data_IF_479116043511
#
_entry.id   IF_479116043511
#
_cell.length_a   1.000
_cell.length_b   1.000
_cell.length_c   1.000
_cell.angle_alpha   90.00
_cell.angle_beta   90.00
_cell.angle_gamma   90.00
#
_symmetry.space_group_name_H-M   'P 1'
#
loop_
_entity.id
_entity.type
_entity.pdbx_description
1 polymer ?
#
# COMPACT_ATOMS: atom_id res chain seq x y z
N UNK A 1 44.40 -81.98 -35.92
CA UNK A 1 43.40 -82.93 -35.21
C UNK A 1 43.29 -82.22 -34.22
N UNK A 2 41.25 -82.39 -34.12
CA UNK A 2 41.11 -82.20 -32.70
C UNK A 2 41.13 -81.00 -31.61
N UNK A 3 40.20 -80.40 -31.72
CA UNK A 3 38.96 -80.22 -30.68
C UNK A 3 38.96 -79.01 -29.70
N UNK A 4 38.91 -77.95 -29.88
CA UNK A 4 37.81 -77.28 -28.98
C UNK A 4 36.95 -77.42 -27.75
N UNK A 5 37.21 -77.30 -26.89
CA UNK A 5 36.04 -76.86 -25.97
C UNK A 5 36.12 -75.42 -25.48
N UNK A 6 34.70 -75.12 -25.46
CA UNK A 6 34.32 -73.64 -24.85
C UNK A 6 34.46 -74.11 -23.44
N UNK A 7 34.94 -73.04 -22.47
CA UNK A 7 33.97 -72.95 -21.14
C UNK A 7 33.59 -71.04 -21.39
N UNK A 8 32.11 -71.26 -21.17
CA UNK A 8 31.50 -70.08 -21.04
C UNK A 8 31.40 -70.00 -19.64
N UNK A 9 32.51 -68.87 -19.30
CA UNK A 9 31.83 -67.97 -17.53
C UNK A 9 31.43 -66.88 -17.70
N UNK A 10 29.82 -67.23 -17.45
CA UNK A 10 28.43 -66.21 -17.20
C UNK A 10 29.28 -66.00 -16.03
N UNK A 11 29.26 -64.48 -15.99
CA UNK A 11 29.82 -63.72 -14.97
C UNK A 11 28.71 -62.73 -14.67
N UNK A 12 27.81 -63.26 -13.55
CA UNK A 12 26.33 -62.85 -12.82
C UNK A 12 27.10 -61.50 -12.31
N UNK A 13 26.86 -60.46 -12.99
CA UNK A 13 26.86 -58.59 -12.50
C UNK A 13 25.58 -58.24 -11.72
N UNK A 14 25.15 -58.68 -10.21
CA UNK A 14 24.77 -58.46 -9.06
C UNK A 14 24.80 -56.82 -9.27
N UNK A 15 23.95 -56.15 -10.03
CA UNK A 15 23.85 -54.32 -10.37
C UNK A 15 22.19 -54.44 -8.75
N UNK A 16 23.34 -53.86 -8.13
CA UNK A 16 23.03 -53.44 -6.28
C UNK A 16 21.83 -52.46 -6.82
N UNK A 17 20.53 -52.50 -7.69
CA UNK A 17 19.72 -51.38 -7.32
C UNK A 17 19.58 -50.58 -6.41
N UNK A 18 20.31 -49.70 -5.58
CA UNK A 18 20.07 -48.89 -4.68
C UNK A 18 18.76 -48.30 -4.75
N UNK A 19 17.52 -48.92 -4.07
CA UNK A 19 16.18 -47.81 -3.79
C UNK A 19 16.64 -46.67 -3.46
N UNK A 20 17.00 -45.77 -3.69
CA UNK A 20 16.76 -44.83 -3.03
C UNK A 20 15.25 -44.28 -2.03
N UNK A 21 14.63 -44.33 -1.49
CA UNK A 21 13.55 -44.34 -0.73
C UNK A 21 13.56 -42.73 -0.63
N UNK A 22 13.07 -42.30 -1.44
CA UNK A 22 12.69 -40.89 -1.92
C UNK A 22 11.77 -40.62 -0.07
N UNK A 23 11.81 -40.78 0.86
CA UNK A 23 10.75 -40.37 2.04
C UNK A 23 10.11 -39.33 1.21
N UNK A 24 8.99 -39.26 0.88
CA UNK A 24 8.04 -38.28 0.41
C UNK A 24 7.51 -37.74 1.58
N UNK A 25 7.86 -36.78 2.09
CA UNK A 25 7.07 -36.02 3.21
C UNK A 25 6.16 -36.40 3.21
N UNK A 26 5.40 -37.06 4.14
CA UNK A 26 3.69 -37.35 4.17
C UNK A 26 3.22 -35.77 3.90
N UNK A 27 2.93 -35.72 3.11
CA UNK A 27 1.66 -34.38 2.94
C UNK A 27 0.85 -34.22 4.24
N UNK A 28 0.94 -32.83 4.87
CA UNK A 28 0.23 -33.00 6.17
C UNK A 28 -0.75 -32.70 6.00
N UNK A 29 -1.36 -33.95 5.91
CA UNK A 29 -3.06 -34.44 6.09
C UNK A 29 -3.72 -33.86 7.23
N UNK A 30 -4.81 -32.80 6.25
CA UNK A 30 -5.72 -31.91 7.60
C UNK A 30 -6.39 -33.41 8.45
N UNK A 31 -6.24 -32.99 9.75
CA UNK A 31 -6.63 -34.48 10.50
C UNK A 31 -8.01 -34.34 11.04
N UNK A 32 -8.69 -35.67 10.35
CA UNK A 32 -9.48 -36.43 10.08
C UNK A 32 -10.56 -36.18 11.78
N UNK A 33 -10.13 -35.69 12.32
CA UNK A 33 -10.89 -36.15 13.74
C UNK A 33 -11.20 -34.13 13.41
N UNK A 34 -10.57 -33.43 13.27
CA UNK A 34 -10.89 -32.03 13.26
C UNK A 34 -11.50 -31.81 12.11
N UNK A 35 -11.74 -32.03 11.00
CA UNK A 35 -12.87 -31.99 10.04
C UNK A 35 -14.08 -32.58 10.57
N UNK A 36 -13.93 -33.91 11.52
CA UNK A 36 -15.41 -34.47 11.73
C UNK A 36 -16.13 -33.55 12.74
N UNK A 37 -14.91 -32.88 13.61
CA UNK A 37 -15.72 -31.96 14.22
C UNK A 37 -16.33 -31.17 14.33
N UNK A 38 -15.71 -30.20 13.21
CA UNK A 38 -16.33 -29.05 12.36
C UNK A 38 -17.44 -29.31 11.10
N UNK A 39 -17.68 -30.65 11.34
CA UNK A 39 -18.72 -30.81 10.09
C UNK A 39 -20.10 -31.16 11.53
N UNK A 40 -19.56 -31.37 12.56
CA UNK A 40 -20.26 -31.57 13.59
C UNK A 40 -21.22 -30.21 14.15
N UNK A 41 -20.11 -29.12 14.10
CA UNK A 41 -20.83 -27.60 14.61
C UNK A 41 -21.36 -27.27 13.85
N UNK A 42 -20.81 -27.54 12.39
CA UNK A 42 -21.65 -26.83 11.48
C UNK A 42 -23.23 -27.37 10.84
N UNK A 43 -23.67 -28.77 11.20
CA UNK A 43 -24.59 -29.59 11.47
C UNK A 43 -25.65 -29.17 12.23
N UNK A 44 -25.22 -28.78 13.83
CA UNK A 44 -25.90 -28.19 14.70
C UNK A 44 -26.37 -26.80 14.83
N UNK A 45 -25.26 -26.05 13.73
CA UNK A 45 -25.86 -25.16 13.52
C UNK A 45 -26.94 -24.81 12.72
N UNK A 46 -27.15 -25.43 11.62
CA UNK A 46 -28.07 -25.87 10.34
C UNK A 46 -29.87 -26.13 11.40
N UNK A 47 -29.10 -26.72 12.51
CA UNK A 47 -30.51 -27.58 12.72
C UNK A 47 -30.70 -26.86 14.01
N UNK A 48 -30.38 -26.17 14.75
CA UNK A 48 -30.80 -25.47 16.24
C UNK A 48 -30.79 -23.97 16.40
N UNK A 49 -30.07 -23.51 15.25
CA UNK A 49 -29.56 -22.43 15.50
C UNK A 49 -31.25 -21.28 15.27
N UNK A 50 -31.61 -20.34 15.80
CA UNK A 50 -32.52 -19.73 15.61
C UNK A 50 -33.43 -19.14 14.86
N UNK A 51 -32.36 -18.82 13.93
CA UNK A 51 -32.62 -18.12 12.22
C UNK A 51 -32.30 -19.12 11.34
N UNK A 52 -32.92 -19.44 10.25
CA UNK A 52 -32.28 -19.73 8.71
C UNK A 52 -30.90 -19.95 8.20
N UNK A 53 -29.78 -20.33 8.57
CA UNK A 53 -28.46 -19.49 8.02
C UNK A 53 -28.12 -20.44 6.23
N UNK A 54 -27.70 -19.49 5.63
CA UNK A 54 -26.74 -19.89 4.53
C UNK A 54 -25.99 -20.78 4.50
N UNK A 55 -25.53 -22.18 3.37
CA UNK A 55 -24.13 -22.76 3.86
C UNK A 55 -22.86 -21.57 3.61
N UNK A 56 -23.20 -20.78 2.74
CA UNK A 56 -21.81 -19.91 2.06
C UNK A 56 -21.32 -18.65 2.83
N UNK A 57 -22.36 -18.63 3.44
CA UNK A 57 -22.26 -17.77 4.68
C UNK A 57 -21.56 -18.30 5.62
N UNK A 58 -22.04 -19.46 6.46
CA UNK A 58 -21.40 -20.13 7.39
C UNK A 58 -20.01 -20.34 7.25
N UNK A 59 -19.45 -20.98 5.51
CA UNK A 59 -18.55 -21.66 5.26
C UNK A 59 -17.75 -19.71 5.06
N UNK A 60 -17.61 -19.25 4.72
CA UNK A 60 -17.04 -18.01 4.48
C UNK A 60 -16.81 -17.28 6.20
N UNK A 61 -17.88 -17.15 6.90
CA UNK A 61 -17.66 -17.05 8.39
C UNK A 61 -16.84 -18.00 9.00
N UNK A 62 -16.47 -19.20 9.16
CA UNK A 62 -15.30 -19.94 9.46
C UNK A 62 -14.32 -19.72 8.83
N UNK A 63 -14.09 -19.44 7.28
CA UNK A 63 -12.93 -19.32 6.83
C UNK A 63 -12.12 -17.81 7.19
N UNK A 64 -13.00 -16.90 7.40
CA UNK A 64 -12.76 -15.43 8.59
C UNK A 64 -12.03 -15.88 9.13
N UNK A 65 -12.90 -16.44 10.60
CA UNK A 65 -12.51 -16.74 11.67
C UNK A 65 -11.45 -17.46 11.97
N UNK A 66 -10.56 -18.52 10.85
CA UNK A 66 -9.61 -19.01 11.10
C UNK A 66 -8.29 -18.06 10.69
N UNK A 67 -8.59 -17.46 9.81
CA UNK A 67 -7.52 -16.28 9.57
C UNK A 67 -7.41 -15.03 10.32
N UNK A 68 -8.31 -14.63 10.61
CA UNK A 68 -8.06 -13.49 11.86
C UNK A 68 -7.33 -14.21 12.79
N UNK A 69 -7.74 -15.31 13.26
CA UNK A 69 -6.93 -16.41 14.65
C UNK A 69 -5.92 -16.08 14.51
N UNK A 70 -5.10 -15.69 13.14
CA UNK A 70 -3.38 -15.87 12.51
C UNK A 70 -2.35 -14.16 13.43
N UNK A 71 -3.45 -13.56 13.27
CA UNK A 71 -2.91 -12.51 13.48
C UNK A 71 -3.53 -11.27 13.03
N UNK A 72 -3.08 -9.74 13.71
CA UNK A 72 -4.23 -8.53 13.56
C UNK A 72 -4.01 -7.68 11.85
N UNK A 73 -3.47 -8.46 11.20
CA UNK A 73 -3.02 -8.63 9.37
C UNK A 73 -3.33 -9.12 8.54
N UNK A 74 -3.43 -10.61 8.65
CA UNK A 74 -3.67 -11.63 7.64
C UNK A 74 -5.56 -11.33 7.97
N UNK A 75 -6.09 -11.44 6.79
CA UNK A 75 -7.32 -11.30 6.34
C UNK A 75 -7.80 -12.35 5.41
N UNK A 76 -9.15 -12.73 5.37
CA UNK A 76 -10.01 -13.62 3.81
C UNK A 76 -10.61 -12.55 3.53
N UNK A 77 -10.02 -11.80 2.29
CA UNK A 77 -10.72 -11.02 1.47
C UNK A 77 -12.16 -11.48 0.68
N UNK A 78 -13.27 -11.03 0.56
CA UNK A 78 -14.20 -11.26 -0.70
C UNK A 78 -13.80 -10.65 -1.85
N UNK A 79 -14.51 -10.52 -2.92
CA UNK A 79 -13.98 -10.08 -3.84
C UNK A 79 -13.92 -8.74 -3.96
N UNK A 80 -14.74 -8.22 -3.09
CA UNK A 80 -15.01 -6.49 -2.89
C UNK A 80 -14.08 -6.08 -1.94
N UNK A 81 -13.82 -6.76 -0.86
CA UNK A 81 -12.86 -6.54 -0.02
C UNK A 81 -11.11 -6.31 -0.98
N UNK A 82 -10.97 -7.89 -2.09
CA UNK A 82 -10.04 -7.73 -2.80
C UNK A 82 -9.76 -6.90 -3.65
N UNK A 83 -10.66 -6.45 -4.57
CA UNK A 83 -10.89 -5.17 -5.71
C UNK A 83 -10.35 -3.80 -4.54
N UNK A 84 -10.79 -3.65 -3.55
CA UNK A 84 -10.73 -2.75 -3.11
C UNK A 84 -9.14 -2.51 -2.33
N UNK A 85 -8.64 -3.47 -2.04
CA UNK A 85 -7.11 -3.63 -2.22
C UNK A 85 -6.16 -3.37 -3.37
N UNK A 86 -6.84 -3.71 -4.45
CA UNK A 86 -6.18 -3.90 -6.07
C UNK A 86 -6.08 -2.08 -6.04
N UNK A 87 -7.21 -1.34 -5.79
CA UNK A 87 -7.25 0.06 -5.91
C UNK A 87 -6.50 0.78 -4.91
N UNK A 88 -6.55 0.03 -3.87
CA UNK A 88 -5.45 0.61 -2.95
C UNK A 88 -4.05 0.86 -3.28
N UNK A 89 -3.44 -0.05 -3.95
CA UNK A 89 -1.94 -0.55 -4.21
C UNK A 89 -1.55 0.06 -5.45
N UNK A 90 -2.74 0.21 -6.51
CA UNK A 90 -2.71 0.17 -7.58
C UNK A 90 -2.87 1.76 -8.11
N UNK A 91 -3.55 2.31 -7.10
CA UNK A 91 -4.11 3.91 -6.86
C UNK A 91 -4.93 4.29 -8.42
N UNK A 92 -5.42 3.20 -9.23
CA UNK A 92 -6.34 2.61 -10.44
C UNK A 92 -7.56 2.55 -9.97
N UNK A 93 -9.14 3.08 -10.13
CA UNK A 93 -10.34 2.45 -9.70
C UNK A 93 -11.00 2.61 -11.73
N UNK A 94 -11.92 1.99 -11.29
CA UNK A 94 -12.73 2.92 -12.53
C UNK A 94 -14.10 3.59 -11.73
N UNK A 95 -14.14 4.67 -11.92
CA UNK A 95 -14.57 5.91 -11.50
C UNK A 95 -15.12 7.25 -12.72
N UNK A 96 -15.73 7.96 -12.01
CA UNK A 96 -16.14 9.50 -12.22
C UNK A 96 -14.61 10.24 -12.16
N UNK A 97 -14.38 10.33 -11.53
CA UNK A 97 -12.98 11.43 -11.23
C UNK A 97 -13.43 12.94 -10.46
N UNK A 98 -13.72 12.65 -9.27
CA UNK A 98 -14.64 13.82 -8.41
C UNK A 98 -13.85 13.70 -6.83
N UNK A 99 -13.66 14.21 -6.60
CA UNK A 99 -12.99 14.94 -5.10
C UNK A 99 -13.99 14.97 -4.50
N UNK A 100 -14.61 14.79 -3.15
CA UNK A 100 -16.23 14.90 -2.71
C UNK A 100 -16.31 14.57 -1.15
N UNK A 101 -16.65 15.45 -0.52
CA UNK A 101 -16.96 15.27 1.03
C UNK A 101 -18.48 15.51 1.42
N UNK A 102 -18.79 15.36 2.70
CA UNK A 102 -20.31 15.27 3.23
C UNK A 102 -20.50 16.61 3.54
N UNK A 103 -21.59 17.46 3.44
CA UNK A 103 -21.93 18.83 3.91
C UNK A 103 -23.74 18.50 3.70
N UNK A 104 -24.15 18.78 5.23
CA UNK A 104 -25.73 18.82 5.21
C UNK A 104 -26.48 17.47 5.48
N UNK A 105 -25.33 16.72 5.09
CA UNK A 105 -26.76 14.97 4.69
C UNK A 105 -26.12 14.93 2.98
N UNK A 106 -25.61 15.45 2.15
CA UNK A 106 -25.18 15.56 1.10
C UNK A 106 -23.58 15.59 0.24
N UNK A 107 -23.73 14.33 -0.56
CA UNK A 107 -22.39 14.43 -1.46
C UNK A 107 -21.78 15.54 -1.87
N UNK A 108 -21.22 16.50 -1.53
CA UNK A 108 -20.88 17.38 -2.05
C UNK A 108 -18.98 17.50 -3.45
N UNK A 109 -19.05 17.83 -4.14
CA UNK A 109 -18.14 17.92 -4.95
C UNK A 109 -17.33 19.50 -4.56
N UNK A 110 -15.77 19.02 -4.20
CA UNK A 110 -14.92 19.26 -3.90
C UNK A 110 -14.28 20.44 -4.83
N UNK A 111 -13.67 18.74 -5.89
CA UNK A 111 -13.20 19.21 -7.42
C UNK A 111 -13.72 18.15 -8.37
N UNK A 112 -14.09 18.34 -9.29
CA UNK A 112 -13.40 17.26 -10.57
C UNK A 112 -11.92 17.30 -10.72
N UNK A 113 -11.60 16.26 -10.95
CA UNK A 113 -9.99 15.78 -11.14
C UNK A 113 -9.93 16.32 -12.99
N UNK A 114 -8.86 16.99 -13.28
CA UNK A 114 -8.44 17.64 -14.25
C UNK A 114 -8.47 16.09 -15.43
N UNK A 115 -8.76 16.38 -16.77
CA UNK A 115 -8.68 15.36 -17.84
C UNK A 115 -9.56 14.18 -17.42
N UNK A 116 -10.89 14.35 -16.41
CA UNK A 116 -11.67 13.07 -15.93
C UNK A 116 -12.99 12.96 -16.96
N UNK A 117 -13.88 12.09 -16.80
CA UNK A 117 -15.34 11.94 -17.32
C UNK A 117 -15.83 13.03 -16.45
N UNK A 118 -15.59 13.51 -15.52
CA UNK A 118 -16.80 14.39 -14.57
C UNK A 118 -16.68 15.60 -15.17
N UNK A 119 -15.08 15.95 -14.88
CA UNK A 119 -14.75 17.32 -15.54
C UNK A 119 -15.18 17.61 -17.01
N UNK A 120 -14.99 17.00 -17.83
CA UNK A 120 -15.51 16.93 -19.38
C UNK A 120 -17.35 16.51 -19.37
N UNK A 121 -17.90 16.21 -18.27
CA UNK A 121 -19.43 16.55 -18.60
C UNK A 121 -19.84 17.72 -17.49
N UNK A 122 -18.98 18.56 -17.30
CA UNK A 122 -19.12 19.51 -16.79
C UNK A 122 -19.63 19.81 -15.41
N UNK A 123 -19.49 18.70 -14.74
CA UNK A 123 -19.09 18.52 -12.93
C UNK A 123 -18.01 19.55 -12.57
N UNK A 124 -18.51 20.87 -11.36
CA UNK A 124 -18.11 21.87 -10.97
C UNK A 124 -18.07 21.37 -9.12
N UNK A 125 -17.03 22.35 -9.17
CA UNK A 125 -16.81 22.31 -7.32
C UNK A 125 -18.29 23.24 -6.91
N UNK A 126 -18.53 22.38 -5.78
CA UNK A 126 -19.58 23.10 -4.95
C UNK A 126 -20.90 22.40 -5.12
N UNK A 127 -20.57 21.43 -6.25
CA UNK A 127 -22.22 20.68 -6.82
C UNK A 127 -22.80 19.86 -5.83
N UNK A 128 -23.78 19.46 -4.91
CA UNK A 128 -24.57 18.55 -4.13
C UNK A 128 -24.86 17.57 -5.01
N UNK A 129 -24.31 16.12 -5.14
CA UNK A 129 -24.61 14.85 -5.41
C UNK A 129 -25.90 14.98 -4.72
N UNK A 130 -27.34 14.60 -5.30
CA UNK A 130 -28.12 14.49 -4.47
C UNK A 130 -28.82 12.34 -4.89
N UNK A 131 -28.63 12.14 -6.39
CA UNK A 131 -28.29 10.55 -6.68
C UNK A 131 -27.57 10.51 -7.91
N UNK A 132 -27.33 9.22 -7.57
CA UNK A 132 -26.68 8.01 -8.59
C UNK A 132 -27.26 7.40 -8.68
N UNK A 133 -27.59 7.07 -10.38
CA UNK A 133 -28.41 6.05 -10.79
C UNK A 133 -29.69 6.67 -10.15
N UNK A 134 -30.68 5.60 -9.89
CA UNK A 134 -31.92 5.26 -9.61
C UNK A 134 -31.94 5.80 -7.70
N UNK A 135 -30.50 6.02 -6.93
CA UNK A 135 -30.29 6.03 -5.69
C UNK A 135 -30.32 7.09 -5.41
N UNK A 136 -31.13 7.96 -3.83
CA UNK A 136 -30.79 8.60 -3.45
C UNK A 136 -29.60 8.52 -2.59
N UNK A 137 -29.25 9.70 -2.59
CA UNK A 137 -27.54 9.43 -1.64
C UNK A 137 -27.28 10.47 -0.44
N UNK A 138 -28.32 11.16 -0.37
CA UNK A 138 -29.25 12.12 0.77
C UNK A 138 -28.90 10.84 1.96
N UNK A 139 -27.82 10.97 3.10
CA UNK A 139 -27.80 11.08 4.41
C UNK A 139 -26.97 9.27 4.27
N UNK A 140 -26.63 9.15 3.26
CA UNK A 140 -25.54 8.08 3.10
C UNK A 140 -24.45 8.15 3.00
N UNK A 141 -23.74 7.30 3.77
CA UNK A 141 -22.39 7.51 4.26
C UNK A 141 -21.16 7.52 3.12
N UNK A 142 -20.53 8.34 2.84
CA UNK A 142 -19.62 8.52 1.94
C UNK A 142 -18.58 7.58 1.55
N UNK A 143 -18.72 6.34 2.27
CA UNK A 143 -17.76 5.07 1.08
C UNK A 143 -18.71 4.53 0.55
N UNK A 144 -20.09 3.94 1.36
CA UNK A 144 -21.37 3.71 0.25
C UNK A 144 -21.83 4.67 -1.02
N UNK A 145 -21.74 5.95 -1.13
CA UNK A 145 -21.94 7.12 -2.61
C UNK A 145 -20.84 6.51 -2.96
N UNK A 146 -19.69 6.52 -2.82
CA UNK A 146 -18.15 6.39 -3.70
C UNK A 146 -18.31 5.16 -4.24
N UNK A 147 -18.85 4.09 -3.41
CA UNK A 147 -18.99 2.51 -3.60
C UNK A 147 -20.08 2.30 -5.50
N UNK A 148 -21.25 3.46 -5.00
CA UNK A 148 -22.06 3.43 -6.54
C UNK A 148 -21.37 4.23 -7.32
N UNK A 149 -20.71 5.45 -7.40
CA UNK A 149 -19.88 6.14 -8.19
C UNK A 149 -19.18 5.32 -8.83
N UNK A 150 -18.25 4.83 -8.04
CA UNK A 150 -16.77 3.57 -9.16
C UNK A 150 -17.82 2.62 -9.88
N UNK A 151 -17.27 1.50 -10.60
CA UNK A 151 -17.80 0.51 -11.54
C UNK A 151 -16.62 0.38 -12.22
N UNK A 152 -16.66 -0.35 -13.21
CA UNK A 152 -16.16 -1.05 -14.51
C UNK A 152 -15.58 0.03 -15.68
N UNK A 153 -15.05 0.44 -15.93
CA UNK A 153 -14.74 1.58 -17.02
C UNK A 153 -15.01 1.27 -18.47
N UNK A 154 -15.89 1.84 -19.10
CA UNK A 154 -16.64 1.84 -20.38
C UNK A 154 -18.42 1.82 -19.66
N UNK A 155 -18.52 1.77 -18.68
CA UNK A 155 -20.21 1.58 -18.46
C UNK A 155 -20.58 2.89 -17.69
N UNK A 156 -21.78 3.37 -17.83
CA UNK A 156 -22.54 4.52 -17.78
C UNK A 156 -23.26 4.44 -16.91
N UNK A 157 -22.69 5.80 -16.22
CA UNK A 157 -23.70 6.14 -14.72
C UNK A 157 -24.06 7.79 -14.89
N UNK A 158 -25.29 7.60 -14.25
CA UNK A 158 -25.93 9.05 -14.51
C UNK A 158 -26.02 9.77 -12.78
N UNK A 159 -25.69 10.42 -12.87
CA UNK A 159 -25.72 11.76 -11.48
C UNK A 159 -26.26 12.94 -11.49
N UNK A 160 -27.01 13.05 -10.50
CA UNK A 160 -28.41 14.25 -10.49
C UNK A 160 -27.42 15.16 -9.17
N UNK A 161 -27.43 16.28 -9.94
CA UNK A 161 -26.70 17.42 -8.66
C UNK A 161 -27.47 18.52 -8.89
N UNK A 162 -27.72 19.15 -7.24
CA UNK A 162 -28.06 20.32 -7.39
C UNK A 162 -27.19 21.52 -7.35
N UNK A 163 -26.98 22.48 -8.22
CA UNK A 163 -25.83 23.34 -8.06
C UNK A 163 -26.52 24.96 -7.47
N UNK A 164 -25.62 25.50 -7.08
CA UNK A 164 -26.08 26.99 -6.94
C UNK A 164 -26.15 27.84 -7.79
N UNK A 165 -27.50 28.70 -7.62
CA UNK A 165 -28.58 29.39 -8.70
C UNK A 165 -28.71 28.89 -9.94
N UNK A 166 -29.18 27.55 -9.72
CA UNK A 166 -29.72 27.00 -11.00
C UNK A 166 -30.67 25.80 -10.18
N UNK A 167 -31.69 26.52 -10.71
CA UNK A 167 -33.24 26.02 -10.25
C UNK A 167 -33.28 24.56 -10.37
N UNK A 168 -32.95 24.40 -11.10
CA UNK A 168 -33.46 22.76 -11.84
C UNK A 168 -31.90 22.15 -11.07
N UNK A 169 -32.80 20.49 -11.17
CA UNK A 169 -31.46 19.80 -10.89
C UNK A 169 -30.99 19.34 -11.98
N UNK A 170 -29.58 19.50 -12.38
CA UNK A 170 -28.41 18.86 -13.56
C UNK A 170 -28.26 17.60 -13.47
N UNK A 171 -28.85 16.52 -14.59
CA UNK A 171 -28.29 15.52 -14.79
C UNK A 171 -27.22 15.18 -15.59
N UNK A 172 -26.03 14.39 -15.23
CA UNK A 172 -24.99 14.18 -16.23
C UNK A 172 -24.54 12.37 -16.05
N UNK A 173 -24.96 12.50 -17.79
CA UNK A 173 -24.69 10.64 -18.14
C UNK A 173 -22.75 10.83 -18.28
N UNK A 174 -22.55 10.22 -17.31
CA UNK A 174 -21.28 9.90 -17.48
C UNK A 174 -20.31 8.24 -17.37
N UNK A 175 -19.37 8.30 -18.87
CA UNK A 175 -19.17 7.17 -18.70
C UNK A 175 -17.93 6.67 -17.95
N UNK A 176 -17.77 6.05 -16.61
CA UNK A 176 -16.59 5.23 -15.93
C UNK A 176 -15.47 5.28 -17.18
N UNK A 177 -14.44 5.99 -16.27
CA UNK A 177 -12.96 5.60 -16.85
C UNK A 177 -12.02 5.08 -15.65
N UNK A 178 -10.90 5.09 -16.11
CA UNK A 178 -9.83 4.16 -15.39
C UNK A 178 -9.30 5.86 -14.65
N UNK A 179 -9.49 6.10 -13.41
CA UNK A 179 -8.63 7.19 -12.79
C UNK A 179 -7.98 6.69 -11.88
N UNK A 180 -7.11 7.71 -12.09
CA UNK A 180 -5.41 7.73 -11.20
C UNK A 180 -5.42 8.65 -10.16
N UNK A 181 -5.22 8.03 -8.92
CA UNK A 181 -5.33 8.53 -7.85
C UNK A 181 -3.81 9.20 -7.55
N UNK A 182 -3.35 10.07 -7.89
CA UNK A 182 -1.63 10.98 -7.31
C UNK A 182 -1.62 10.57 -5.85
N UNK A 183 -0.95 10.08 -5.04
CA UNK A 183 -0.85 10.17 -3.76
C UNK A 183 0.40 10.46 -3.42
N UNK A 184 0.56 12.10 -4.10
CA UNK A 184 2.29 12.96 -4.22
C UNK A 184 1.74 14.08 -4.31
N UNK A 185 1.82 14.86 -3.36
CA UNK A 185 1.67 16.73 -3.73
C UNK A 185 3.17 17.01 -3.14
N UNK A 186 3.55 18.02 -3.95
CA UNK A 186 5.04 19.05 -3.88
C UNK A 186 5.01 20.28 -4.02
N UNK A 187 5.96 20.74 -3.26
CA UNK A 187 5.86 22.41 -3.24
C UNK A 187 7.68 22.77 -2.78
N UNK A 188 7.77 23.75 -3.19
CA UNK A 188 9.11 24.71 -2.88
C UNK A 188 9.08 25.59 -1.77
N UNK A 189 9.70 25.63 -0.90
CA UNK A 189 9.77 26.42 0.37
C UNK A 189 11.31 26.77 0.29
N UNK A 190 11.59 28.27 0.41
CA UNK A 190 13.03 28.95 0.04
C UNK A 190 14.29 27.63 -0.38
N UNK A 191 13.79 27.34 -1.57
CA UNK A 191 14.47 26.38 -2.17
C UNK A 191 14.93 24.85 -1.50
N UNK A 192 14.22 24.92 -0.55
CA UNK A 192 13.86 23.42 -0.28
C UNK A 192 12.68 22.65 -0.60
N UNK A 193 13.22 21.58 -1.89
CA UNK A 193 11.60 20.97 -2.14
C UNK A 193 11.11 19.63 -1.27
N UNK A 194 10.18 20.16 -0.81
CA UNK A 194 9.16 19.53 -0.50
C UNK A 194 8.04 18.71 -1.17
N UNK A 195 8.04 17.09 -1.14
CA UNK A 195 6.99 16.08 -1.27
C UNK A 195 6.52 15.25 -0.40
N UNK A 196 4.99 15.32 -0.62
CA UNK A 196 4.16 14.26 0.88
C UNK A 196 3.79 13.36 -0.58
N UNK A 197 4.28 12.20 0.40
CA UNK A 197 3.73 10.90 0.03
C UNK A 197 2.66 10.45 1.01
N UNK A 198 1.24 10.37 0.50
CA UNK A 198 0.08 9.78 1.37
C UNK A 198 0.14 7.87 1.04
N UNK A 199 0.93 7.59 0.74
CA UNK A 199 0.93 6.07 0.47
C UNK A 199 1.59 5.52 -1.13
N UNK A 200 2.31 4.48 -0.49
CA UNK A 200 3.02 3.32 -1.57
C UNK A 200 1.89 2.83 -2.41
N UNK A 201 1.77 3.30 -3.75
CA UNK A 201 1.43 2.83 -4.65
C UNK A 201 2.21 2.19 -5.75
N UNK A 202 1.81 1.24 -6.51
CA UNK A 202 2.85 0.76 -7.55
C UNK A 202 3.77 1.79 -8.43
N UNK A 203 2.78 2.63 -8.72
CA UNK A 203 3.63 3.83 -9.52
C UNK A 203 4.32 5.18 -8.73
N UNK A 204 4.48 4.23 -7.47
CA UNK A 204 5.06 5.99 -6.74
C UNK A 204 6.71 6.07 -6.69
N UNK A 205 7.05 5.39 -7.03
CA UNK A 205 8.59 5.49 -7.93
C UNK A 205 8.82 6.32 -8.56
N UNK A 206 8.15 6.42 -9.60
CA UNK A 206 8.16 6.97 -10.82
C UNK A 206 7.37 8.18 -11.14
N UNK A 207 5.90 8.51 -9.93
CA UNK A 207 5.48 9.57 -9.32
C UNK A 207 6.20 10.51 -8.68
N UNK A 208 6.98 10.20 -7.54
CA UNK A 208 7.98 10.35 -6.88
C UNK A 208 9.28 11.57 -7.96
N UNK A 209 9.78 10.36 -8.57
CA UNK A 209 11.02 10.61 -9.41
C UNK A 209 10.37 12.09 -10.31
N UNK A 210 9.40 11.75 -11.06
CA UNK A 210 8.54 12.99 -11.69
C UNK A 210 7.98 14.43 -10.52
N UNK A 211 7.94 14.04 -9.76
CA UNK A 211 7.67 15.38 -8.63
C UNK A 211 9.07 15.87 -8.37
N UNK A 212 10.22 15.48 -8.23
CA UNK A 212 11.04 15.75 -8.03
C UNK A 212 11.98 16.67 -9.10
N UNK A 213 11.57 15.58 -10.29
CA UNK A 213 11.89 16.52 -11.90
C UNK A 213 11.25 18.38 -11.88
N UNK A 214 10.29 17.83 -11.36
CA UNK A 214 8.89 19.17 -11.63
C UNK A 214 9.65 20.58 -10.58
N UNK A 215 9.93 19.84 -9.00
CA UNK A 215 10.41 20.90 -8.75
C UNK A 215 11.45 21.29 -9.22
N UNK A 216 12.89 20.87 -9.52
CA UNK A 216 14.00 21.09 -9.46
C UNK A 216 13.57 22.54 -10.86
N UNK A 217 12.68 22.00 -11.65
CA UNK A 217 12.39 23.33 -12.67
C UNK A 217 11.34 24.69 -12.42
N UNK A 218 10.82 24.26 -11.08
CA UNK A 218 9.63 25.14 -10.50
C UNK A 218 9.97 26.15 -10.25
N UNK A 219 11.56 25.96 -8.95
CA UNK A 219 12.01 25.91 -8.70
C UNK A 219 12.76 27.26 -9.30
N UNK A 220 13.12 28.49 -8.50
CA UNK A 220 14.04 30.00 -9.69
C UNK A 220 15.31 29.56 -9.57
N UNK A 221 16.17 29.21 -8.18
CA UNK A 221 17.26 28.85 -8.16
C UNK A 221 17.54 27.11 -7.90
N UNK A 222 18.64 26.16 -8.30
CA UNK A 222 18.82 25.19 -8.03
C UNK A 222 18.16 24.64 -6.43
N UNK A 223 17.40 23.75 -5.90
CA UNK A 223 16.77 23.28 -4.71
C UNK A 223 18.12 22.92 -3.98
N UNK A 224 18.11 23.19 -2.95
CA UNK A 224 19.36 23.11 -1.25
C UNK A 224 19.49 21.78 -1.04
N UNK A 225 18.31 21.23 -1.28
CA UNK A 225 17.70 19.80 -0.29
C UNK A 225 16.21 19.51 -0.86
N UNK A 226 15.64 18.34 -0.09
CA UNK A 226 14.54 17.68 -0.22
C UNK A 226 14.02 17.08 1.10
N UNK A 227 12.82 17.58 1.46
CA UNK A 227 12.11 16.87 2.14
C UNK A 227 11.28 16.36 1.95
N UNK A 228 11.02 14.76 1.94
CA UNK A 228 10.21 13.82 1.88
C UNK A 228 9.30 13.73 2.99
N UNK A 229 7.76 14.21 2.97
CA UNK A 229 6.89 13.63 4.35
C UNK A 229 6.40 12.50 4.03
N UNK A 230 6.23 11.96 4.96
CA UNK A 230 5.74 10.53 5.04
C UNK A 230 4.63 10.19 6.85
N UNK A 231 4.54 11.35 7.54
CA UNK A 231 3.31 11.48 8.28
C UNK A 231 2.27 10.87 7.88
N UNK A 232 1.29 10.46 8.70
CA UNK A 232 0.27 9.49 8.45
C UNK A 232 0.20 8.82 7.22
N UNK A 233 1.26 8.14 6.49
CA UNK A 233 1.62 7.06 5.26
C UNK A 233 1.72 5.82 6.32
N UNK A 234 0.40 5.01 5.87
CA UNK A 234 0.34 3.71 6.52
C UNK A 234 0.99 2.59 5.90
N UNK A 235 1.89 3.19 4.75
CA UNK A 235 2.86 2.39 3.87
C UNK A 235 2.25 1.67 2.85
N UNK A 236 2.31 0.61 2.05
CA UNK A 236 1.82 -0.07 0.85
C UNK A 236 2.86 -1.06 -0.24
N UNK A 237 2.89 -0.72 -1.34
CA UNK A 237 3.32 -1.98 -1.65
C UNK A 237 5.11 -1.77 -1.39
N UNK A 238 5.65 -3.12 -1.09
CA UNK A 238 6.91 -3.07 -0.57
C UNK A 238 8.05 -2.97 -1.91
N UNK A 239 7.52 -3.48 -3.45
CA UNK A 239 8.83 -2.81 -4.18
C UNK A 239 8.80 -1.09 -4.84
N UNK A 240 7.67 -0.74 -4.20
CA UNK A 240 7.57 1.16 -4.21
C UNK A 240 8.71 1.53 -3.38
N UNK A 241 8.38 0.97 -2.02
CA UNK A 241 9.38 1.36 -1.17
C UNK A 241 10.91 1.11 -1.33
N UNK A 242 11.30 -0.07 -1.88
CA UNK A 242 12.74 0.22 -2.50
C UNK A 242 12.84 0.49 -3.34
N UNK A 243 12.31 1.01 -4.44
CA UNK A 243 12.24 1.88 -5.33
C UNK A 243 12.52 2.98 -5.12
N UNK A 244 11.77 3.26 -4.12
CA UNK A 244 11.69 5.13 -3.42
C UNK A 244 12.99 5.09 -2.88
N UNK A 245 13.52 3.96 -1.88
CA UNK A 245 14.82 3.92 -1.31
C UNK A 245 15.88 4.05 -2.17
N UNK A 246 15.91 3.30 -3.64
CA UNK A 246 16.96 3.15 -4.00
C UNK A 246 17.07 4.61 -4.67
N UNK A 247 16.06 5.99 -5.22
CA UNK A 247 16.19 6.79 -5.65
C UNK A 247 17.48 7.72 -5.26
N UNK A 248 17.71 7.34 -4.31
CA UNK A 248 18.42 8.03 -2.82
C UNK A 248 19.78 7.54 -2.56
N UNK A 249 19.99 6.25 -2.98
CA UNK A 249 21.25 5.67 -2.95
C UNK A 249 22.25 5.12 -3.74
N UNK A 250 23.51 5.12 -3.62
CA UNK A 250 24.41 4.76 -4.93
C UNK A 250 24.49 3.03 -4.12
N UNK A 251 24.62 2.50 -2.92
CA UNK A 251 25.05 1.60 -2.71
C UNK A 251 24.07 1.04 -1.31
N UNK A 252 24.35 -0.24 -0.96
CA UNK A 252 24.21 -0.59 0.22
C UNK A 252 22.69 -1.23 0.24
N UNK A 253 22.34 -1.65 1.35
CA UNK A 253 21.16 -2.96 1.11
C UNK A 253 20.47 -2.05 2.07
N UNK A 254 18.91 -2.17 1.28
CA UNK A 254 17.69 -1.43 1.50
C UNK A 254 16.66 -2.08 2.62
N UNK A 255 16.47 -3.55 2.59
CA UNK A 255 15.90 -4.15 2.94
C UNK A 255 15.79 -5.72 2.90
N UNK A 256 16.12 -6.52 3.98
CA UNK A 256 15.75 -7.99 3.95
C UNK A 256 14.41 -8.37 4.36
N UNK A 257 13.74 -9.24 4.15
CA UNK A 257 12.85 -10.10 4.27
C UNK A 257 13.11 -11.68 5.01
N UNK A 258 12.96 -12.12 6.37
CA UNK A 258 12.44 -13.23 6.92
C UNK A 258 11.53 -13.96 7.31
N UNK A 259 10.57 -15.35 6.68
CA UNK A 259 9.85 -15.89 6.97
C UNK A 259 10.69 -17.74 6.64
N UNK A 260 9.12 -17.77 6.81
CA UNK A 260 9.36 -20.05 7.11
C UNK A 260 9.47 -20.18 5.95
N UNK A 261 9.40 -20.00 4.55
CA UNK A 261 10.08 -20.39 3.06
C UNK A 261 11.21 -19.71 2.49
N UNK A 262 11.69 -20.44 1.58
CA UNK A 262 12.57 -19.77 1.19
C UNK A 262 12.40 -18.68 0.29
N UNK A 263 10.96 -18.71 -0.26
CA UNK A 263 10.36 -17.80 -0.76
C UNK A 263 10.31 -16.51 -0.39
N UNK A 264 9.73 -16.09 1.17
CA UNK A 264 10.10 -14.82 2.09
C UNK A 264 11.23 -15.10 2.50
N UNK A 265 12.78 -15.00 1.91
CA UNK A 265 13.67 -14.69 2.40
C UNK A 265 14.16 -13.97 1.33
N UNK A 266 14.07 -13.06 1.27
CA UNK A 266 14.81 -11.89 0.14
C UNK A 266 15.31 -10.74 0.37
N UNK A 267 16.60 -10.10 -0.23
CA UNK A 267 17.02 -8.92 0.29
C UNK A 267 17.23 -8.23 -0.94
N UNK A 268 17.48 -6.76 -0.43
CA UNK A 268 17.08 -5.90 -1.65
C UNK A 268 18.26 -4.72 -1.33
N UNK A 269 19.10 -4.89 -2.23
CA UNK A 269 20.09 -3.78 -2.54
C UNK A 269 20.15 -2.10 -3.36
N UNK A 270 20.58 -1.33 -3.30
CA UNK A 270 20.70 -0.23 -4.17
C UNK A 270 21.32 -0.64 -5.34
N UNK A 271 21.37 0.06 -6.41
CA UNK A 271 21.56 0.38 -7.64
C UNK A 271 22.38 2.27 -7.41
N UNK A 272 23.53 1.60 -8.38
CA UNK A 272 24.18 3.16 -8.42
C UNK A 272 23.44 4.47 -8.95
N UNK A 273 22.59 5.15 -8.14
CA UNK A 273 21.90 6.05 -8.31
C UNK A 273 21.58 7.03 -7.23
N UNK A 274 21.68 8.04 -7.27
CA UNK A 274 21.04 9.25 -6.35
C UNK A 274 20.73 10.82 -7.35
N UNK A 275 19.35 10.49 -7.43
CA UNK A 275 18.96 11.81 -8.07
C UNK A 275 18.76 12.83 -7.55
N UNK A 276 19.49 12.93 -6.11
CA UNK A 276 19.91 14.24 -5.80
C UNK A 276 20.66 14.78 -5.66
N UNK A 277 21.66 14.02 -6.12
CA UNK A 277 23.33 14.18 -6.04
C UNK A 277 24.13 14.33 -4.91
N UNK A 278 23.94 13.92 -3.97
CA UNK A 278 24.19 14.16 -2.18
C UNK A 278 23.71 15.12 -1.59
N UNK A 279 22.68 15.87 -2.33
CA UNK A 279 22.08 17.28 -1.51
C UNK A 279 21.30 16.72 -0.27
N UNK A 280 21.30 17.34 1.33
CA UNK A 280 20.28 17.40 1.98
C UNK A 280 18.89 16.63 1.52
N UNK A 281 18.63 15.46 2.56
CA UNK A 281 17.60 14.48 2.27
C UNK A 281 16.68 14.41 4.01
N UNK A 282 15.76 14.92 4.14
CA UNK A 282 15.31 15.06 5.09
C UNK A 282 13.80 14.31 5.25
N UNK A 283 13.51 13.37 6.07
CA UNK A 283 12.29 12.58 5.93
C UNK A 283 11.34 12.91 7.30
N UNK A 284 10.25 12.99 7.07
CA UNK A 284 9.66 13.40 8.29
C UNK A 284 8.70 11.98 8.18
N UNK A 285 8.46 11.73 9.44
CA UNK A 285 7.51 10.96 9.92
C UNK A 285 6.79 10.89 11.59
N UNK A 286 5.94 9.92 11.44
CA UNK A 286 4.93 10.18 12.98
C UNK A 286 4.17 8.46 12.71
N UNK A 287 3.40 8.95 13.84
CA UNK A 287 2.91 7.29 14.94
C UNK A 287 1.95 6.97 13.55
N UNK A 288 1.51 7.62 12.67
CA UNK A 288 0.65 6.97 11.47
C UNK A 288 1.57 6.41 10.14
N UNK A 289 3.10 6.55 10.33
CA UNK A 289 4.12 6.32 9.41
C UNK A 289 4.18 4.60 9.93
N UNK A 290 3.90 3.32 8.87
CA UNK A 290 3.93 2.32 9.23
C UNK A 290 4.50 2.17 7.83
N UNK A 291 4.93 0.81 8.03
CA UNK A 291 5.56 -0.73 7.02
C UNK A 291 6.05 0.18 5.99
N UNK A 292 5.70 0.26 4.45
CA UNK A 292 6.75 1.12 3.49
C UNK A 292 7.33 1.79 3.91
N UNK A 293 6.62 2.71 4.79
CA UNK A 293 7.14 4.32 5.36
C UNK A 293 8.53 3.84 6.44
N UNK A 294 8.69 2.84 6.44
CA UNK A 294 9.13 2.60 8.42
C UNK A 294 10.44 1.93 7.04
N UNK A 295 10.13 1.48 5.96
CA UNK A 295 11.12 0.59 5.20
C UNK A 295 12.13 2.24 4.60
N UNK A 296 11.54 2.90 4.03
CA UNK A 296 12.31 3.91 3.53
C UNK A 296 13.13 4.95 4.62
N UNK A 297 12.23 4.88 5.70
CA UNK A 297 12.99 5.53 6.87
C UNK A 297 14.15 5.01 7.50
N UNK A 298 13.43 3.69 7.68
CA UNK A 298 14.94 2.82 8.52
C UNK A 298 15.91 2.64 7.09
N UNK A 299 15.96 2.54 6.35
CA UNK A 299 16.98 2.43 5.20
C UNK A 299 17.74 3.20 4.86
N UNK A 300 17.39 4.49 4.91
CA UNK A 300 17.79 5.71 4.26
C UNK A 300 18.73 6.19 5.90
N UNK A 301 18.19 6.15 7.00
CA UNK A 301 18.56 6.51 8.62
C UNK A 301 19.86 5.14 8.57
N UNK A 302 19.74 4.04 8.30
CA UNK A 302 21.03 3.30 8.44
C UNK A 302 21.93 3.29 7.55
N UNK A 303 21.39 3.58 6.20
CA UNK A 303 22.76 4.56 4.78
C UNK A 303 23.44 5.50 5.92
N UNK A 304 22.53 6.13 6.61
CA UNK A 304 23.09 7.52 6.85
C UNK A 304 22.95 8.77 5.54
N UNK A 305 21.78 8.13 4.73
CA UNK A 305 21.78 8.93 3.62
C UNK A 305 20.53 10.41 3.62
N UNK A 306 20.22 10.17 4.90
CA UNK A 306 18.96 11.21 5.51
C UNK A 306 18.65 11.22 6.93
N UNK A 307 18.08 12.52 7.28
CA UNK A 307 18.24 12.36 8.60
C UNK A 307 16.53 12.56 8.68
N UNK A 308 16.19 11.96 9.96
CA UNK A 308 14.68 10.98 9.81
C UNK A 308 14.13 12.58 11.24
N UNK A 309 13.41 13.03 11.14
CA UNK A 309 12.40 14.34 11.94
C UNK A 309 11.16 13.98 12.08
N UNK A 310 10.66 14.48 13.00
CA UNK A 310 9.03 14.32 13.53
C UNK A 310 9.00 13.25 15.09
N UNK A 311 8.26 12.47 15.29
CA UNK A 311 7.90 11.77 16.01
C UNK A 311 8.21 10.23 15.74
N UNK A 312 8.55 9.42 16.52
CA UNK A 312 8.48 7.77 16.43
C UNK A 312 7.32 7.44 15.53
N UNK A 313 7.84 6.13 14.75
CA UNK A 313 6.89 5.77 13.56
C UNK A 313 5.83 4.36 14.36
N UNK A 314 5.00 3.86 13.72
CA UNK A 314 4.09 2.93 14.13
C UNK A 314 4.85 1.81 14.47
N UNK A 315 5.53 1.08 13.91
CA UNK A 315 6.25 -0.65 14.07
C UNK A 315 5.62 -0.94 13.66
N UNK A 316 5.05 -1.27 12.12
CA UNK A 316 4.63 -2.54 11.77
C UNK A 316 5.82 -3.28 10.45
N UNK A 317 6.66 -3.75 10.81
CA UNK A 317 7.68 -4.59 10.00
C UNK A 317 6.86 -6.49 9.58
N UNK A 318 5.74 -6.70 9.56
CA UNK A 318 4.85 -7.99 9.04
C UNK A 318 4.97 -7.57 7.29
N UNK A 319 5.46 -8.48 6.46
CA UNK A 319 5.13 -8.66 4.99
C UNK A 319 3.88 -9.28 4.49
N UNK A 320 2.75 -8.79 4.15
CA UNK A 320 1.55 -9.60 3.86
C UNK A 320 2.07 -9.98 1.98
N UNK A 321 1.35 -11.45 2.06
CA UNK A 321 1.16 -11.86 0.73
C UNK A 321 -0.18 -11.87 0.38
N UNK A 322 -0.68 -11.04 -0.82
CA UNK A 322 -1.72 -11.94 -1.57
C UNK A 322 -1.40 -12.85 -2.25
N UNK A 323 -2.76 -13.84 -1.97
CA UNK A 323 -3.21 -15.08 -2.66
C UNK A 323 -4.22 -15.03 -3.32
N UNK A 324 -4.84 -14.76 -4.45
CA UNK A 324 -5.99 -14.91 -4.81
C UNK A 324 -6.29 -16.08 -5.49
N UNK A 325 -7.72 -16.75 -5.04
CA UNK A 325 -8.57 -17.72 -5.02
C UNK A 325 -9.47 -18.39 -6.62
N UNK A 326 -9.86 -19.33 -6.51
CA UNK A 326 -10.51 -19.28 -7.77
C UNK A 326 -12.02 -18.90 -7.79
N UNK A 327 -12.54 -18.65 -7.03
CA UNK A 327 -13.39 -17.50 -6.60
C UNK A 327 -13.20 -15.87 -7.02
N UNK A 328 -12.09 -15.68 -7.31
CA UNK A 328 -11.83 -14.16 -6.93
C UNK A 328 -11.82 -13.62 -5.39
N UNK A 329 -12.20 -14.57 -4.58
CA UNK A 329 -11.52 -14.10 -3.36
C UNK A 329 -10.08 -14.18 -2.96
N UNK A 330 -9.80 -13.35 -2.21
CA UNK A 330 -8.32 -13.89 -1.84
C UNK A 330 -7.57 -14.07 -0.37
N UNK A 331 -6.34 -14.87 -0.23
CA UNK A 331 -6.01 -14.61 1.19
C UNK A 331 -5.24 -13.38 1.06
N UNK A 332 -5.03 -12.68 2.30
CA UNK A 332 -3.58 -12.12 2.87
C UNK A 332 -3.13 -12.39 4.20
N UNK A 333 -1.53 -13.21 3.85
CA UNK A 333 -1.49 -13.83 4.76
C UNK A 333 0.30 -13.24 5.07
N UNK A 334 0.39 -12.64 6.38
CA UNK A 334 1.46 -12.92 7.00
C UNK A 334 2.33 -13.44 7.00
N UNK A 335 3.49 -13.46 5.86
CA UNK A 335 4.34 -14.43 5.22
C UNK A 335 5.51 -14.43 5.65
N UNK A 336 6.53 -13.34 6.08
CA UNK A 336 7.56 -12.51 6.26
C UNK A 336 7.17 -11.25 7.76
N UNK A 337 8.80 -10.95 8.15
CA UNK A 337 8.94 -10.06 8.38
C UNK A 337 10.14 -9.43 7.97
N UNK A 338 10.20 -8.19 7.84
CA UNK A 338 11.36 -7.48 7.14
C UNK A 338 12.29 -6.80 8.55
N UNK A 339 13.59 -6.30 8.24
CA UNK A 339 14.62 -6.26 8.70
C UNK A 339 14.93 -4.65 8.58
N UNK A 340 15.59 -3.60 9.21
CA UNK A 340 16.53 -2.44 8.32
C UNK A 340 17.84 -3.15 8.12
N UNK A 341 18.67 -2.43 7.57
CA UNK A 341 20.08 -2.75 6.60
C UNK A 341 20.94 -3.36 7.88
N UNK A 342 20.35 -2.50 9.03
CA UNK A 342 21.12 -2.96 10.03
C UNK A 342 21.27 -4.00 11.12
N UNK A 343 19.88 -4.65 10.41
CA UNK A 343 19.27 -5.89 11.15
C UNK A 343 18.45 -5.65 12.69
N UNK A 344 17.58 -4.09 12.07
CA UNK A 344 17.15 -3.55 13.12
C UNK A 344 15.41 -4.57 13.10
N UNK A 345 14.75 -5.06 14.64
CA UNK A 345 13.78 -5.48 14.20
C UNK A 345 12.89 -4.32 14.93
N UNK A 346 12.47 -3.54 13.84
CA UNK A 346 11.45 -2.42 14.42
C UNK A 346 9.91 -2.89 14.73
N UNK A 347 9.50 -3.96 14.83
CA UNK A 347 8.20 -4.53 14.69
C UNK A 347 7.46 -4.13 16.22
N UNK A 348 6.51 -3.86 16.43
CA UNK A 348 6.10 -2.70 18.06
C UNK A 348 6.92 -1.82 18.32
N UNK A 349 8.84 -1.59 17.77
CA UNK A 349 9.47 -0.75 18.49
C UNK A 349 9.43 0.58 17.07
N UNK A 350 8.97 0.39 15.81
CA UNK A 350 9.29 1.56 15.20
C UNK A 350 10.69 2.12 14.74
N UNK A 351 10.56 3.34 14.00
CA UNK A 351 12.00 4.08 13.89
C UNK A 351 11.95 4.76 14.67
N UNK A 352 12.62 5.55 15.07
CA UNK A 352 13.07 6.64 16.31
C UNK A 352 13.50 7.72 15.42
N UNK A 353 12.99 8.80 15.10
CA UNK A 353 13.66 9.93 14.49
C UNK A 353 15.10 10.38 14.97
N UNK A 354 16.27 10.65 14.33
CA UNK A 354 17.11 11.60 14.47
C UNK A 354 17.02 12.80 14.95
N UNK A 355 15.97 13.33 14.90
CA UNK A 355 15.85 14.41 15.81
C UNK A 355 13.98 15.07 16.12
N UNK A 356 13.46 14.46 17.32
CA UNK A 356 12.08 14.55 17.34
C UNK A 356 11.78 16.49 17.18
N UNK A 357 10.74 16.24 16.49
CA UNK A 357 9.74 17.32 16.88
C UNK A 357 8.47 17.39 17.10
N UNK A 358 7.90 17.88 17.89
CA UNK A 358 6.35 17.40 18.29
C UNK A 358 5.63 18.72 17.31
N UNK A 359 4.39 17.86 17.29
CA UNK A 359 3.16 18.32 16.54
C UNK A 359 3.01 18.92 17.49
N UNK A 360 2.70 20.62 17.14
CA UNK A 360 1.72 21.57 18.38
C UNK A 360 0.83 22.09 17.88
N UNK A 361 -0.39 21.48 17.75
CA UNK A 361 -2.29 21.64 17.41
C UNK A 361 -1.77 23.63 17.60
N UNK A 362 -2.29 23.99 16.42
CA UNK A 362 -3.28 25.20 16.46
C UNK A 362 -1.90 26.26 16.57
N UNK A 363 -0.83 25.95 16.71
CA UNK A 363 0.82 26.49 16.85
C UNK A 363 0.33 27.78 15.18
N UNK A 364 0.60 28.71 14.74
CA UNK A 364 0.62 29.11 13.68
C UNK A 364 2.28 29.67 13.62
N UNK A 365 3.02 29.01 11.92
CA UNK A 365 4.31 29.66 11.69
C UNK A 365 4.07 30.43 10.32
N UNK A 366 5.38 30.57 9.76
CA UNK A 366 5.78 31.28 8.72
C UNK A 366 5.67 30.95 7.74
N UNK A 367 4.77 29.62 7.27
CA UNK A 367 4.25 28.98 6.23
C UNK A 367 3.54 29.69 5.42
N UNK A 368 3.22 29.53 4.17
CA UNK A 368 1.80 29.84 2.89
C UNK A 368 0.79 29.17 3.47
N UNK A 369 -0.20 29.74 3.66
CA UNK A 369 -1.41 28.74 3.23
C UNK A 369 -1.30 27.53 2.29
N UNK A 370 -2.17 26.31 2.69
CA UNK A 370 -2.58 26.06 4.08
C UNK A 370 -1.49 25.20 5.21
N UNK A 371 -0.07 25.59 4.69
CA UNK A 371 1.18 25.08 5.73
C UNK A 371 1.15 25.87 7.06
N UNK A 372 0.70 26.94 7.37
CA UNK A 372 1.04 27.95 8.18
C UNK A 372 0.50 27.00 10.06
N UNK A 373 -0.42 26.40 10.15
CA UNK A 373 -0.85 25.41 11.14
C UNK A 373 0.49 24.11 11.42
N UNK A 374 1.49 24.00 10.69
CA UNK A 374 2.23 23.02 10.71
C UNK A 374 3.90 23.73 11.00
N UNK A 375 4.03 23.12 12.46
CA UNK A 375 5.37 23.85 12.97
C UNK A 375 6.50 22.43 12.84
N UNK A 376 5.88 21.44 12.69
CA UNK A 376 7.02 20.21 11.70
C UNK A 376 7.47 20.67 11.05
N UNK A 377 6.54 20.65 10.38
CA UNK A 377 7.55 21.48 8.60
C UNK A 377 8.27 22.45 8.86
N UNK A 378 7.65 23.32 9.66
CA UNK A 378 7.99 24.68 9.59
C UNK A 378 9.87 24.76 10.50
N UNK A 379 10.15 23.80 11.42
CA UNK A 379 11.29 23.56 11.47
C UNK A 379 12.37 22.52 10.83
N UNK A 380 11.24 21.63 10.27
CA UNK A 380 12.11 21.06 9.12
C UNK A 380 12.86 21.44 7.75
N UNK A 381 12.13 22.43 7.43
CA UNK A 381 12.70 23.59 6.67
C UNK A 381 13.94 24.01 7.03
N UNK A 382 14.04 24.48 8.29
CA UNK A 382 15.23 25.01 9.09
C UNK A 382 16.34 24.29 9.44
N UNK A 383 16.01 22.85 9.68
CA UNK A 383 17.31 21.64 9.44
C UNK A 383 17.25 21.37 8.32
N UNK A 384 16.42 21.41 6.88
CA UNK A 384 17.17 21.25 5.68
C UNK A 384 17.97 22.14 4.91
N UNK A 385 17.76 23.54 5.71
CA UNK A 385 18.04 25.10 5.35
C UNK A 385 20.02 24.62 5.93
N UNK A 386 19.79 24.24 7.14
CA UNK A 386 20.84 24.21 8.20
C UNK A 386 21.74 22.96 7.32
N UNK A 387 21.37 22.19 7.51
CA UNK A 387 22.55 21.18 6.96
C UNK A 387 23.26 21.27 5.36
N UNK A 388 22.36 22.44 4.28
CA UNK A 388 23.40 22.84 3.46
C UNK A 388 24.43 24.06 3.41
N UNK A 389 24.29 24.67 4.68
CA UNK A 389 25.49 25.23 5.18
C UNK A 389 26.90 24.60 6.04
N UNK A 390 26.63 23.30 6.59
CA UNK A 390 27.20 22.91 7.10
C UNK A 390 28.11 21.51 6.31
N UNK A 391 27.57 21.49 5.18
CA UNK A 391 28.31 20.74 3.66
C UNK A 391 29.04 21.67 2.79
N UNK A 392 28.84 22.88 3.14
CA UNK A 392 29.66 23.63 2.13
C UNK A 392 30.96 24.34 2.62
#
# INVERSE_FOLDING_TARGET
MKNLKHYLLTLFLLSQLSVTTTTIKADETVPAQNIAQFVDVFKRIKEQYVEEIDDEKLFKAAIKGMVSGLDPHSAFLTNDDFNELKIGTTGRFGGLGIEITTEDGYVKVITPIDDTPAERAGVLAGDLIVKVGDESVKNMEIGDAVKLMRGEPGTKIQITVLRKKVDEPLIFDITRQIIVSKGIKFKVFDNIGYVRLASFQSNSTNDLKSAIYKLKKLSPTPIDGLILDLRNNPGGVLGAAVGITDLFLQEGKIVYTNGRTMNSKLEYFATPQDILNGLPLVIMINGGSASASEIVAGALQDNKRATIVGNKSYGKASVQTIQELSDGSALKLTTARYYTPLGRDIHTLGITPDIIVEYEKDKLVELPDPYNADNQLFETIKIATGMKAVSQ
#
